data_IF_036103461541
#
_entry.id   IF_036103461541
#
_cell.length_a   1.000
_cell.length_b   1.000
_cell.length_c   1.000
_cell.angle_alpha   90.00
_cell.angle_beta   90.00
_cell.angle_gamma   90.00
#
_symmetry.space_group_name_H-M   'P 1'
#
loop_
_entity.id
_entity.type
_entity.pdbx_description
1 polymer ?
#
# COMPACT_ATOMS: atom_id res chain seq x y z
N UNK A 1 -27.76 -43.14 24.40
CA UNK A 1 -28.52 -41.65 23.97
C UNK A 1 -27.38 -41.12 23.09
N UNK A 2 -27.60 -40.92 21.74
CA UNK A 2 -26.56 -40.17 21.45
C UNK A 2 -26.91 -38.46 21.74
N UNK A 3 -25.84 -37.42 22.66
CA UNK A 3 -26.07 -35.88 22.93
C UNK A 3 -25.93 -35.20 21.48
N UNK A 4 -26.96 -34.84 20.93
CA UNK A 4 -26.77 -34.21 19.82
C UNK A 4 -26.29 -32.90 20.51
N UNK A 5 -24.83 -32.47 20.45
CA UNK A 5 -24.25 -31.22 21.16
C UNK A 5 -25.20 -29.94 20.52
N UNK A 6 -25.31 -28.65 21.24
CA UNK A 6 -26.25 -27.57 20.58
C UNK A 6 -25.08 -26.81 19.50
N UNK A 7 -25.63 -26.10 18.37
CA UNK A 7 -24.56 -25.71 17.61
C UNK A 7 -24.02 -24.53 18.16
N UNK A 8 -23.94 -23.99 19.87
CA UNK A 8 -23.62 -23.44 21.06
C UNK A 8 -22.45 -23.74 21.14
N UNK A 9 -22.75 -25.17 21.54
CA UNK A 9 -21.44 -26.09 22.13
C UNK A 9 -20.54 -26.40 21.45
N UNK A 10 -21.03 -26.51 20.29
CA UNK A 10 -19.99 -26.57 19.05
C UNK A 10 -19.43 -25.94 18.83
N UNK A 11 -19.82 -24.29 18.62
CA UNK A 11 -19.26 -23.30 18.27
C UNK A 11 -18.27 -22.84 19.73
N UNK A 12 -18.23 -23.14 20.80
CA UNK A 12 -17.30 -22.93 22.03
C UNK A 12 -16.42 -23.57 21.84
N UNK A 13 -16.73 -24.95 21.79
CA UNK A 13 -15.64 -26.13 21.39
C UNK A 13 -14.58 -25.62 20.27
N UNK A 14 -15.30 -25.14 19.22
CA UNK A 14 -14.55 -24.63 18.06
C UNK A 14 -13.38 -23.29 18.40
N UNK A 15 -14.02 -22.72 19.39
CA UNK A 15 -13.31 -21.73 19.76
C UNK A 15 -12.24 -21.61 20.92
N UNK A 16 -12.44 -22.78 21.90
CA UNK A 16 -11.41 -23.20 22.95
C UNK A 16 -10.43 -23.07 22.71
N UNK A 17 -9.70 -24.10 21.27
CA UNK A 17 -8.60 -23.84 20.84
C UNK A 17 -8.25 -23.14 19.86
N UNK A 18 -8.73 -22.01 19.42
CA UNK A 18 -8.24 -20.59 18.98
C UNK A 18 -6.64 -19.96 19.76
N UNK A 19 -6.28 -20.26 19.56
CA UNK A 19 -4.88 -19.68 20.02
C UNK A 19 -4.67 -17.81 19.05
N UNK A 20 -5.38 -17.06 19.32
CA UNK A 20 -5.19 -15.34 18.91
C UNK A 20 -3.66 -15.22 19.39
N UNK A 21 -3.41 -15.56 17.88
CA UNK A 21 -1.90 -14.70 17.84
C UNK A 21 -1.87 -12.92 17.14
N UNK A 22 -2.10 -12.72 18.27
CA UNK A 22 -2.19 -11.44 18.96
C UNK A 22 -1.10 -10.39 18.15
N UNK A 23 -0.01 -10.53 17.63
CA UNK A 23 1.04 -10.00 16.73
C UNK A 23 0.51 -9.88 15.45
N UNK A 24 0.15 -11.43 14.97
CA UNK A 24 -0.18 -11.27 13.68
C UNK A 24 -1.54 -10.70 13.14
N UNK A 25 -2.52 -10.68 14.42
CA UNK A 25 -3.54 -9.62 14.65
C UNK A 25 -3.50 -8.26 14.04
N UNK A 26 -2.12 -7.60 15.12
CA UNK A 26 -1.82 -6.27 14.76
C UNK A 26 -1.10 -6.15 13.76
N UNK A 27 -0.26 -7.27 13.35
CA UNK A 27 0.57 -6.66 11.99
C UNK A 27 -0.51 -6.77 11.25
N UNK A 28 -1.77 -7.82 10.48
CA UNK A 28 -2.66 -7.17 9.49
C UNK A 28 -3.56 -5.79 10.02
N UNK A 29 -3.67 -5.09 11.32
CA UNK A 29 -4.16 -4.31 11.84
C UNK A 29 -3.68 -3.01 10.82
N UNK A 30 -2.28 -2.97 11.06
CA UNK A 30 -1.89 -1.64 10.66
C UNK A 30 -1.07 -2.28 9.22
N UNK A 31 -0.79 -3.00 8.52
CA UNK A 31 -0.71 -3.09 7.21
C UNK A 31 -2.45 -2.85 6.58
N UNK A 32 -3.23 -3.16 6.93
CA UNK A 32 -4.62 -2.43 6.43
C UNK A 32 -4.69 -1.16 6.90
N UNK A 33 -4.42 -1.02 7.67
CA UNK A 33 -4.24 0.57 8.03
C UNK A 33 -3.44 1.47 7.12
N UNK A 34 -2.48 0.92 6.77
CA UNK A 34 -1.40 1.30 6.19
C UNK A 34 -2.01 1.66 4.51
N UNK A 35 -2.57 0.52 3.82
CA UNK A 35 -3.13 0.34 2.97
C UNK A 35 -4.36 1.09 2.78
N UNK A 36 -5.58 1.80 3.65
CA UNK A 36 -6.62 2.43 3.63
C UNK A 36 -6.00 3.87 3.69
N UNK A 37 -4.96 4.15 4.20
CA UNK A 37 -4.35 6.09 4.04
C UNK A 37 -3.66 5.81 3.02
N UNK A 38 -3.16 4.81 2.30
CA UNK A 38 -2.75 5.14 0.53
C UNK A 38 -3.51 5.54 0.01
N UNK A 39 -4.54 4.97 -0.14
CA UNK A 39 -5.42 4.71 -0.71
C UNK A 39 -6.24 6.22 -0.88
N UNK A 40 -6.63 6.71 0.30
CA UNK A 40 -7.09 8.36 0.57
C UNK A 40 -5.99 9.12 -0.17
N UNK A 41 -4.79 8.97 0.08
CA UNK A 41 -3.67 9.86 -0.46
C UNK A 41 -3.96 9.62 -1.85
N UNK A 42 -3.93 8.40 -2.64
CA UNK A 42 -4.40 8.36 -3.93
C UNK A 42 -5.37 9.73 -4.38
N UNK A 43 -6.50 9.19 -3.52
CA UNK A 43 -7.60 9.96 -4.13
C UNK A 43 -7.10 11.27 -3.86
N UNK A 44 -6.78 12.22 -2.92
CA UNK A 44 -6.18 13.47 -2.60
C UNK A 44 -5.27 13.59 -1.88
N UNK A 45 -3.52 13.60 -2.66
CA UNK A 45 -2.50 13.90 -2.33
C UNK A 45 -2.56 14.75 -1.56
N UNK A 46 -3.27 16.36 -1.57
CA UNK A 46 -2.76 17.44 -0.54
C UNK A 46 -3.51 17.38 0.63
N UNK A 47 -4.64 16.42 0.99
CA UNK A 47 -5.35 15.92 1.97
C UNK A 47 -4.95 15.56 3.16
N UNK A 48 -3.77 14.79 3.26
CA UNK A 48 -2.48 14.15 3.97
C UNK A 48 -1.47 13.93 3.76
N UNK A 49 -0.32 13.74 4.74
CA UNK A 49 1.18 13.81 4.39
C UNK A 49 1.18 12.07 5.23
N UNK A 50 1.42 11.38 3.63
CA UNK A 50 1.87 9.95 4.15
C UNK A 50 3.24 9.93 4.95
N UNK A 51 3.97 10.97 5.09
CA UNK A 51 4.93 10.60 5.96
C UNK A 51 4.92 10.68 7.12
N UNK A 52 3.96 12.08 7.95
CA UNK A 52 3.63 12.21 8.81
C UNK A 52 2.67 11.11 9.59
N UNK A 53 2.01 10.52 8.99
CA UNK A 53 1.43 8.98 9.75
C UNK A 53 2.58 8.14 10.00
N UNK A 54 3.10 8.06 8.84
CA UNK A 54 4.25 6.86 8.85
C UNK A 54 5.05 7.00 10.32
N UNK A 55 5.57 8.48 10.69
CA UNK A 55 6.27 9.09 11.89
C UNK A 55 5.57 9.05 13.21
N UNK A 56 3.94 9.24 13.16
CA UNK A 56 3.56 9.14 14.22
C UNK A 56 3.28 8.13 14.87
N UNK A 57 3.65 6.43 14.27
CA UNK A 57 3.80 5.14 14.82
C UNK A 57 5.21 4.90 14.85
N UNK A 58 5.51 3.89 15.89
CA UNK A 58 7.10 3.24 16.03
C UNK A 58 7.13 1.91 16.20
N UNK A 59 8.21 1.83 15.81
CA UNK A 59 8.71 0.07 15.96
C UNK A 59 7.84 -0.54 15.25
N UNK A 60 7.52 -1.97 15.31
CA UNK A 60 7.06 -2.81 14.20
C UNK A 60 5.75 -2.16 13.57
N UNK A 61 5.02 -1.35 14.48
CA UNK A 61 3.64 -0.75 14.03
C UNK A 61 4.10 0.22 12.68
N UNK A 62 4.77 0.89 12.68
CA UNK A 62 5.60 1.56 11.73
C UNK A 62 5.98 0.86 10.89
N UNK A 63 6.61 -0.19 10.44
CA UNK A 63 6.95 -1.00 10.45
C UNK A 63 5.67 -1.66 9.16
N UNK A 64 5.26 -1.90 9.89
CA UNK A 64 3.52 -2.86 9.13
C UNK A 64 2.81 -2.35 8.49
N UNK A 65 2.61 -0.56 8.79
CA UNK A 65 1.68 0.49 8.21
C UNK A 65 2.72 0.54 6.81
N UNK A 66 3.92 0.99 7.00
CA UNK A 66 4.89 1.57 5.94
C UNK A 66 5.11 0.41 4.65
N UNK A 67 4.36 -0.93 5.34
CA UNK A 67 4.31 -2.06 4.40
C UNK A 67 3.17 -1.69 3.69
N UNK A 68 2.31 -1.95 4.57
CA UNK A 68 0.71 -1.46 3.90
C UNK A 68 0.86 -0.42 2.81
N UNK A 69 1.51 0.99 2.79
CA UNK A 69 1.38 2.28 2.13
C UNK A 69 1.98 1.97 0.89
N UNK A 70 3.39 1.68 1.01
CA UNK A 70 4.77 1.04 0.05
C UNK A 70 3.58 -0.14 -1.40
N UNK A 71 3.05 -1.06 -0.29
CA UNK A 71 2.31 -2.19 -1.41
C UNK A 71 1.08 -1.30 -1.88
N UNK A 72 0.47 -0.29 -1.78
CA UNK A 72 -0.80 -0.03 -2.47
C UNK A 72 0.02 0.76 -3.23
N UNK A 73 1.16 1.87 -2.89
CA UNK A 73 1.39 2.79 -3.70
C UNK A 73 2.22 2.23 -5.25
N UNK A 74 2.87 0.87 -4.84
CA UNK A 74 3.27 -0.18 -5.87
C UNK A 74 2.45 -0.60 -7.14
N UNK A 75 1.01 -1.23 -5.99
CA UNK A 75 0.00 -1.75 -6.72
C UNK A 75 -1.01 -1.05 -7.63
N UNK A 76 -0.60 0.44 -7.99
CA UNK A 76 -1.57 1.81 -7.97
C UNK A 76 -0.39 2.14 -9.52
N UNK A 77 1.19 1.31 -9.69
CA UNK A 77 2.06 1.57 -10.43
C UNK A 77 1.49 0.95 -12.05
N UNK A 78 0.78 1.07 -12.92
CA UNK A 78 0.15 0.35 -13.57
C UNK A 78 -0.22 1.23 -14.75
N UNK A 79 0.19 0.27 -15.77
CA UNK A 79 0.34 0.68 -17.20
C UNK A 79 -0.78 1.44 -17.36
N UNK A 80 -0.49 2.89 -17.94
CA UNK A 80 -1.50 4.13 -17.99
C UNK A 80 -2.27 3.60 -19.98
N UNK A 81 -3.41 3.48 -19.67
CA UNK A 81 -4.37 2.98 -21.33
C UNK A 81 -4.93 4.85 -21.41
N UNK A 82 -5.17 5.85 -20.83
CA UNK A 82 -5.25 6.96 -21.11
C UNK A 82 -4.80 7.89 -20.44
N UNK A 83 -4.57 9.32 -21.48
CA UNK A 83 -3.87 10.07 -20.68
C UNK A 83 -3.78 10.83 -19.05
N UNK A 84 -5.34 10.75 -19.05
CA UNK A 84 -5.59 10.90 -17.94
C UNK A 84 -4.87 9.94 -16.88
N UNK A 85 -4.80 8.69 -16.75
CA UNK A 85 -3.74 7.90 -15.86
C UNK A 85 -2.29 8.16 -15.89
N UNK A 86 -1.47 9.02 -16.53
CA UNK A 86 -0.63 9.48 -16.59
C UNK A 86 -0.34 10.47 -15.41
N UNK A 87 -1.60 11.42 -14.98
CA UNK A 87 -1.70 12.44 -14.14
C UNK A 87 -1.52 11.64 -12.09
N UNK A 88 -1.58 10.23 -12.14
CA UNK A 88 -2.02 9.83 -11.36
C UNK A 88 -0.26 9.10 -10.46
N UNK A 89 0.85 9.24 -11.60
CA UNK A 89 1.59 8.63 -11.51
C UNK A 89 2.75 9.96 -10.42
N UNK A 90 2.69 11.19 -11.17
CA UNK A 90 3.52 12.03 -9.90
C UNK A 90 3.05 11.79 -8.73
N UNK A 91 2.06 11.67 -8.19
CA UNK A 91 1.35 11.99 -6.62
C UNK A 91 2.03 10.49 -5.88
N UNK A 92 2.28 9.34 -6.99
CA UNK A 92 2.82 8.34 -6.62
C UNK A 92 4.17 8.14 -5.80
N UNK A 93 5.08 8.89 -7.09
CA UNK A 93 6.22 9.01 -6.94
C UNK A 93 6.72 9.65 -6.07
N UNK A 94 5.91 10.40 -5.78
CA UNK A 94 6.28 11.80 -4.74
C UNK A 94 6.10 10.87 -3.48
N UNK A 95 4.77 10.62 -3.39
CA UNK A 95 5.09 9.50 -2.39
C UNK A 95 5.89 8.40 -1.73
N UNK A 96 6.69 7.51 -2.91
CA UNK A 96 7.61 7.36 -2.88
C UNK A 96 8.48 7.66 -2.44
N UNK A 97 9.18 8.57 -2.92
CA UNK A 97 10.32 9.55 -2.71
C UNK A 97 10.19 9.78 -1.17
N UNK A 98 9.35 10.51 -0.87
CA UNK A 98 9.06 11.32 0.84
C UNK A 98 8.87 9.85 1.97
N UNK A 99 8.98 8.87 1.44
CA UNK A 99 8.90 7.19 2.76
C UNK A 99 10.33 6.81 2.18
N UNK A 100 10.58 6.77 1.29
CA UNK A 100 12.73 6.51 1.05
C UNK A 100 13.41 7.05 1.61
N UNK A 101 14.81 6.78 1.80
CA UNK A 101 15.68 7.90 2.91
C UNK A 101 15.76 8.65 2.15
N UNK A 102 16.06 9.60 3.37
CA UNK A 102 15.97 11.11 3.28
C UNK A 102 17.58 12.11 2.25
N UNK A 103 18.41 10.71 2.01
CA UNK A 103 19.81 11.24 0.86
C UNK A 103 20.48 10.07 1.34
N UNK A 104 21.46 9.85 -0.08
CA UNK A 104 21.69 8.48 -0.37
C UNK A 104 21.83 8.44 -1.92
N UNK A 105 22.80 7.32 -2.32
CA UNK A 105 22.92 7.04 -3.66
C UNK A 105 21.90 6.10 -4.41
N UNK A 106 20.89 5.53 -3.00
CA UNK A 106 19.36 5.11 -3.36
C UNK A 106 18.37 5.82 -3.33
N UNK A 107 18.56 7.16 -2.76
CA UNK A 107 17.19 8.00 -3.14
C UNK A 107 17.49 8.80 -4.50
N UNK A 108 18.84 8.94 -4.69
CA UNK A 108 18.79 9.42 -6.19
C UNK A 108 18.45 7.88 -7.71
N UNK A 109 19.01 7.06 -7.26
CA UNK A 109 18.33 5.78 -7.51
C UNK A 109 16.83 5.90 -8.25
N UNK A 110 16.28 6.01 -7.15
CA UNK A 110 15.10 5.77 -7.09
C UNK A 110 14.36 6.80 -7.82
N UNK A 111 14.49 7.80 -7.73
CA UNK A 111 14.49 9.56 -8.29
C UNK A 111 14.56 9.14 -9.81
N UNK A 112 16.03 8.92 -10.00
CA UNK A 112 16.05 8.29 -12.16
C UNK A 112 15.15 7.52 -12.42
N UNK A 113 14.75 6.62 -11.48
CA UNK A 113 13.66 5.13 -11.79
C UNK A 113 12.57 5.59 -12.01
N UNK A 114 12.25 6.50 -11.16
CA UNK A 114 10.68 7.08 -11.31
C UNK A 114 10.35 8.24 -13.09
N UNK A 115 11.72 9.09 -12.84
CA UNK A 115 11.64 9.08 -14.26
C UNK A 115 11.60 8.87 -15.36
N UNK A 116 12.07 7.46 -15.38
CA UNK A 116 12.64 6.65 -16.62
C UNK A 116 10.72 5.89 -16.26
N UNK A 117 10.22 5.25 -15.27
CA UNK A 117 8.96 5.12 -15.49
C UNK A 117 8.44 6.36 -15.99
N UNK A 118 8.39 7.05 -15.77
CA UNK A 118 7.10 8.68 -16.05
C UNK A 118 7.28 8.45 -17.61
N UNK A 119 8.50 8.44 -18.27
CA UNK A 119 8.78 8.93 -19.81
C UNK A 119 8.60 7.22 -20.53
N UNK A 120 8.94 6.16 -19.89
CA UNK A 120 8.00 4.98 -21.14
C UNK A 120 6.57 4.81 -20.75
N UNK A 121 6.20 5.57 -19.77
CA UNK A 121 4.68 5.72 -19.82
C UNK A 121 4.15 6.31 -20.99
N UNK A 122 4.64 7.76 -21.34
CA UNK A 122 4.36 8.51 -21.97
C UNK A 122 4.60 8.09 -23.39
N UNK A 123 5.71 7.24 -23.45
CA UNK A 123 5.87 6.50 -25.04
C UNK A 123 4.93 5.32 -25.20
N UNK A 124 4.83 4.78 -24.30
CA UNK A 124 3.52 3.52 -24.30
C UNK A 124 2.71 3.84 -25.01
N UNK A 125 1.83 5.38 -24.22
CA UNK A 125 0.85 5.72 -25.01
C UNK A 125 1.05 6.58 -25.71
N UNK A 126 2.02 7.31 -26.29
CA UNK A 126 2.08 7.70 -27.85
C UNK A 126 2.28 6.46 -29.00
N UNK A 127 2.85 5.19 -28.27
CA UNK A 127 2.79 4.23 -29.24
C UNK A 127 1.52 3.34 -29.61
N UNK A 128 0.62 3.26 -28.71
CA UNK A 128 -0.69 3.26 -28.74
C UNK A 128 -1.53 3.97 -29.65
N UNK A 129 -1.91 5.45 -29.40
CA UNK A 129 -2.22 6.07 -30.41
C UNK A 129 -1.79 6.12 -31.87
N UNK A 130 -0.50 5.86 -31.91
CA UNK A 130 -0.21 5.71 -33.48
C UNK A 130 -0.46 4.24 -34.15
N UNK A 131 -0.94 3.66 -33.33
CA UNK A 131 -1.44 2.23 -33.71
C UNK A 131 -2.82 2.05 -33.76
N UNK A 132 -3.72 3.08 -33.73
CA UNK A 132 -4.88 3.69 -33.58
C UNK A 132 -5.61 4.05 -35.08
#
# INVERSE_FOLDING_TARGET
MSKIKSAMELALERTAGVEIDKEAVRKNEYTRKGKSTAGKYLENPTALSLKDEIKALKGDEQNWFKEGVIGTLLANLTLPRYESDISRFPPIADALKSIGEKKGPEAENLTYLLGQYEDLFKQYLQNILQLE
#
